data_IF_328023189307
#
_entry.id   IF_328023189307
#
_cell.length_a   1.000
_cell.length_b   1.000
_cell.length_c   1.000
_cell.angle_alpha   90.00
_cell.angle_beta   90.00
_cell.angle_gamma   90.00
#
_symmetry.space_group_name_H-M   'P 1'
#
loop_
_entity.id
_entity.type
_entity.pdbx_description
1 polymer ?
#
# COMPACT_ATOMS: atom_id res chain seq x y z
N UNK A 1 5.06 0.43 -15.82
CA UNK A 1 5.87 -0.49 -15.16
C UNK A 1 6.30 -0.21 -13.87
N UNK A 2 5.69 -1.00 -13.26
CA UNK A 2 5.94 -1.36 -11.28
C UNK A 2 6.95 -0.52 -11.11
N UNK A 3 7.19 0.26 -10.36
CA UNK A 3 8.94 0.67 -9.35
C UNK A 3 8.98 -0.35 -8.38
N UNK A 4 9.43 -1.72 -8.71
CA UNK A 4 9.27 -3.14 -8.04
C UNK A 4 10.88 -3.31 -7.47
N UNK A 5 11.88 -2.47 -8.11
CA UNK A 5 13.49 -3.35 -7.96
C UNK A 5 14.19 -2.95 -6.93
N UNK A 6 15.11 -3.67 -6.36
CA UNK A 6 15.75 -3.08 -5.57
C UNK A 6 16.35 -1.26 -5.46
N UNK A 7 16.45 -1.23 -6.65
CA UNK A 7 17.00 0.44 -7.00
C UNK A 7 16.12 1.11 -6.78
N UNK A 8 14.39 0.60 -7.36
CA UNK A 8 13.59 1.59 -7.24
C UNK A 8 12.17 0.80 -7.05
N UNK A 9 12.08 0.61 -5.96
CA UNK A 9 10.51 0.09 -5.30
C UNK A 9 9.87 0.76 -4.69
N UNK A 10 9.54 2.42 -5.23
CA UNK A 10 8.56 3.32 -4.61
C UNK A 10 7.36 3.19 -4.66
N UNK A 11 6.58 2.18 -5.44
CA UNK A 11 5.50 1.20 -5.77
C UNK A 11 5.41 0.29 -4.78
N UNK A 12 6.01 -0.59 -4.47
CA UNK A 12 6.09 -1.49 -3.61
C UNK A 12 6.10 -0.89 -2.21
N UNK A 13 6.66 -0.23 -1.94
CA UNK A 13 6.91 0.88 -0.98
C UNK A 13 5.24 1.29 -0.62
N UNK A 14 5.14 2.24 -1.63
CA UNK A 14 3.88 2.57 -1.21
C UNK A 14 2.52 1.88 -0.78
N UNK A 15 2.24 0.00 -1.24
CA UNK A 15 1.64 -0.55 -1.30
C UNK A 15 2.01 -1.25 0.32
N UNK A 16 3.20 -1.12 0.38
CA UNK A 16 3.36 -2.03 1.84
C UNK A 16 2.72 -0.55 3.08
N UNK A 17 3.04 0.76 3.08
CA UNK A 17 2.79 1.69 3.70
C UNK A 17 1.26 1.80 3.35
N UNK A 18 0.66 1.08 2.71
CA UNK A 18 -0.90 0.79 3.07
C UNK A 18 -1.85 -0.15 3.66
N UNK A 19 -0.56 -0.92 3.69
CA UNK A 19 -0.84 -2.33 4.70
C UNK A 19 -0.72 -1.51 6.19
N UNK A 20 0.34 -0.77 6.37
CA UNK A 20 0.61 -0.39 8.01
C UNK A 20 -0.36 0.44 8.10
N UNK A 21 -1.09 1.85 7.09
CA UNK A 21 -2.55 2.47 8.11
C UNK A 21 -3.74 1.68 7.90
N UNK A 22 -3.66 0.21 7.71
CA UNK A 22 -4.73 -0.52 7.64
C UNK A 22 -5.57 -0.12 6.28
N UNK A 23 -4.73 0.41 5.13
CA UNK A 23 -5.63 1.43 4.23
C UNK A 23 -6.26 -0.60 3.05
N UNK A 24 -5.23 -1.67 3.38
CA UNK A 24 -5.43 -2.72 2.86
C UNK A 24 -4.80 -3.67 3.72
N UNK A 25 -5.68 -5.33 3.65
CA UNK A 25 -4.98 -6.07 4.29
C UNK A 25 -4.21 -7.03 3.46
N UNK A 26 -3.41 -7.95 3.94
CA UNK A 26 -2.53 -8.85 3.46
C UNK A 26 -3.03 -9.32 1.80
N UNK A 27 -4.06 -10.20 1.96
CA UNK A 27 -4.71 -10.45 1.34
C UNK A 27 -4.90 -10.08 0.18
N UNK A 28 -4.93 -8.75 0.08
CA UNK A 28 -5.20 -7.42 -0.86
C UNK A 28 -3.63 -6.97 -1.37
N UNK A 29 -2.64 -6.99 -0.76
CA UNK A 29 -1.43 -6.64 -1.17
C UNK A 29 -1.28 -7.93 -1.93
N UNK A 30 -1.76 -9.16 -1.60
CA UNK A 30 -1.34 -10.42 -1.88
C UNK A 30 -1.89 -10.77 -3.37
N UNK A 31 -3.12 -9.81 -3.68
CA UNK A 31 -4.20 -9.42 -5.29
C UNK A 31 -2.92 -8.53 -5.82
N UNK A 32 -2.74 -7.11 -5.57
CA UNK A 32 -2.35 -6.26 -5.94
C UNK A 32 -0.77 -7.22 -6.45
N UNK A 33 0.36 -8.17 -6.02
CA UNK A 33 1.24 -8.43 -6.54
C UNK A 33 1.05 -9.34 -7.14
N UNK A 34 0.00 -10.10 -7.86
CA UNK A 34 -0.38 -10.86 -8.61
C UNK A 34 -0.80 -10.15 -9.88
N UNK A 35 -1.63 -8.97 -9.90
CA UNK A 35 -1.49 -7.92 -10.85
C UNK A 35 -0.19 -7.34 -11.07
N UNK A 36 1.33 -6.90 -10.36
CA UNK A 36 2.66 -7.11 -10.60
C UNK A 36 2.86 -7.77 -11.24
N UNK A 37 2.96 -9.05 -10.93
CA UNK A 37 3.52 -10.24 -11.55
C UNK A 37 2.97 -10.25 -13.10
N UNK A 38 1.80 -10.26 -13.60
CA UNK A 38 1.19 -10.20 -14.47
C UNK A 38 1.25 -9.11 -15.73
N UNK A 39 1.56 -7.76 -15.12
CA UNK A 39 2.07 -6.48 -15.68
C UNK A 39 3.54 -6.15 -16.26
N UNK A 40 4.40 -7.10 -15.73
CA UNK A 40 6.12 -6.89 -15.35
C UNK A 40 6.14 -8.18 -16.20
N UNK A 41 7.49 -7.61 -17.10
CA UNK A 41 7.81 -9.11 -17.84
C UNK A 41 9.06 -9.43 -17.22
N UNK A 42 8.23 -10.98 -17.02
CA UNK A 42 8.84 -11.96 -16.63
C UNK A 42 10.27 -12.20 -15.98
N UNK A 43 11.03 -11.79 -16.75
CA UNK A 43 13.09 -11.79 -16.94
C UNK A 43 13.29 -10.50 -16.09
N UNK A 44 12.26 -9.34 -15.86
CA UNK A 44 12.23 -8.34 -14.96
C UNK A 44 12.08 -8.04 -13.30
N UNK A 45 10.94 -8.74 -13.07
CA UNK A 45 10.08 -9.48 -12.03
C UNK A 45 11.43 -9.72 -10.72
N UNK A 46 12.24 -8.82 -9.59
CA UNK A 46 12.59 -9.87 -8.81
C UNK A 46 12.17 -10.89 -7.76
N UNK A 47 13.18 -11.43 -7.86
CA UNK A 47 12.75 -12.95 -7.05
C UNK A 47 11.65 -12.63 -5.38
N UNK A 48 11.72 -11.76 -4.83
CA UNK A 48 11.50 -11.52 -3.48
C UNK A 48 10.00 -10.88 -3.61
N UNK A 49 9.58 -10.72 -4.91
CA UNK A 49 8.17 -10.65 -5.06
C UNK A 49 7.52 -11.98 -5.25
N UNK A 50 8.08 -13.11 -5.45
CA UNK A 50 7.39 -14.19 -5.46
C UNK A 50 7.57 -14.70 -3.80
N UNK A 51 8.17 -14.55 -3.18
CA UNK A 51 8.55 -14.54 -1.63
C UNK A 51 7.28 -13.86 -0.53
N UNK A 52 7.04 -12.86 -1.37
CA UNK A 52 6.41 -11.96 -0.87
C UNK A 52 4.62 -12.22 -1.20
N UNK A 53 4.80 -13.31 -2.17
CA UNK A 53 3.20 -13.89 -2.39
C UNK A 53 3.15 -14.53 -2.03
N UNK A 54 3.82 -15.81 -1.25
CA UNK A 54 4.11 -16.67 -0.40
C UNK A 54 4.47 -16.21 1.35
N UNK A 55 4.56 -15.01 1.36
CA UNK A 55 4.64 -14.11 2.96
C UNK A 55 2.85 -14.65 3.75
N UNK A 56 3.31 -15.12 4.83
CA UNK A 56 2.45 -15.60 5.63
C UNK A 56 2.33 -14.98 7.30
N UNK A 57 3.99 -14.16 7.68
CA UNK A 57 4.10 -13.71 8.60
C UNK A 57 3.39 -12.34 9.35
N UNK A 58 4.13 -11.92 10.15
CA UNK A 58 4.03 -10.68 10.88
C UNK A 58 4.13 -9.17 9.84
N UNK A 59 3.32 -8.33 9.63
CA UNK A 59 4.40 -7.52 8.60
C UNK A 59 5.23 -6.65 8.86
N UNK A 60 5.54 -6.49 10.18
CA UNK A 60 7.00 -6.08 10.98
C UNK A 60 8.10 -6.83 9.96
N UNK A 61 7.67 -8.37 9.56
CA UNK A 61 9.13 -8.94 8.85
C UNK A 61 8.90 -8.81 7.61
N UNK A 62 8.36 -8.10 6.75
CA UNK A 62 8.25 -8.23 5.53
C UNK A 62 9.62 -7.43 4.81
N UNK A 63 10.43 -6.78 5.62
CA UNK A 63 11.74 -5.91 5.53
C UNK A 63 12.63 -7.02 5.26
N UNK A 64 12.88 -8.68 5.81
CA UNK A 64 13.44 -9.53 6.00
C UNK A 64 13.35 -10.09 4.64
N UNK A 65 12.10 -9.96 4.14
CA UNK A 65 11.94 -10.57 2.58
C UNK A 65 12.75 -9.63 1.37
N UNK A 66 12.83 -8.12 1.50
CA UNK A 66 12.54 -7.37 0.79
C UNK A 66 14.38 -7.40 0.33
N UNK A 67 14.83 -6.86 2.04
CA UNK A 67 16.20 -6.50 1.90
C UNK A 67 16.58 -5.05 1.64
N UNK A 68 15.85 -4.13 1.26
CA UNK A 68 16.19 -2.82 0.84
C UNK A 68 15.36 -2.16 1.53
N UNK A 69 15.58 -0.53 2.03
CA UNK A 69 15.64 0.83 2.34
C UNK A 69 14.54 1.59 1.62
N UNK A 70 14.24 1.72 0.24
CA UNK A 70 14.31 2.89 -0.54
C UNK A 70 12.57 3.46 -1.07
N UNK A 71 12.12 2.98 -0.09
CA UNK A 71 10.30 3.16 -0.28
C UNK A 71 9.72 3.91 -0.89
N UNK A 72 10.37 5.12 -1.27
CA UNK A 72 10.22 6.34 -1.62
C UNK A 72 9.23 7.42 -0.50
N UNK A 73 9.27 8.15 -0.57
CA UNK A 73 9.25 9.72 0.00
C UNK A 73 7.58 9.59 0.16
N UNK A 74 6.53 9.51 1.57
CA UNK A 74 5.19 9.92 1.66
C UNK A 74 5.64 10.54 3.12
N UNK A 75 4.83 12.16 3.03
CA UNK A 75 4.64 13.08 3.99
C UNK A 75 3.76 12.20 5.34
N UNK A 76 3.73 12.55 6.42
CA UNK A 76 2.94 12.36 7.32
C UNK A 76 1.29 12.44 7.15
N UNK A 77 1.20 13.85 6.84
CA UNK A 77 -0.17 13.82 6.31
C UNK A 77 -0.95 13.21 5.04
N UNK A 78 -0.43 12.67 4.03
CA UNK A 78 -0.30 11.79 2.91
C UNK A 78 -1.05 10.25 3.67
N UNK A 79 0.29 10.12 5.04
CA UNK A 79 0.15 8.97 5.88
C UNK A 79 -1.75 8.99 6.84
N UNK A 80 -1.90 9.91 7.25
CA UNK A 80 -3.70 10.15 7.57
C UNK A 80 -4.41 9.95 6.73
N UNK A 81 -3.87 10.07 5.21
CA UNK A 81 -4.96 10.43 3.86
C UNK A 81 -5.10 9.00 3.98
N UNK A 82 -4.08 7.55 4.07
CA UNK A 82 -4.10 6.40 3.61
C UNK A 82 -5.12 5.98 5.04
N UNK A 83 -5.11 6.63 5.99
CA UNK A 83 -5.97 6.19 7.53
C UNK A 83 -7.22 6.37 7.32
N UNK A 84 -7.23 7.82 6.23
CA UNK A 84 -8.60 7.90 5.77
C UNK A 84 -9.23 6.89 5.14
N UNK A 85 -8.23 6.51 3.77
CA UNK A 85 -9.18 5.24 3.37
C UNK A 85 -9.60 4.01 4.10
N UNK A 86 -8.74 3.46 5.06
CA UNK A 86 -8.74 2.60 6.11
C UNK A 86 -10.53 2.81 6.91
N UNK A 87 -10.71 4.03 7.48
CA UNK A 87 -11.92 4.68 7.59
C UNK A 87 -13.02 4.87 6.61
N UNK A 88 -12.68 5.08 5.38
CA UNK A 88 -13.94 5.26 4.42
C UNK A 88 -14.09 3.92 4.09
N UNK A 89 -13.47 3.43 4.01
CA UNK A 89 -13.67 1.33 4.22
C UNK A 89 -14.42 0.86 5.30
N UNK A 90 -14.74 1.73 6.47
CA UNK A 90 -15.45 1.35 7.47
C UNK A 90 -14.70 0.37 8.29
N UNK A 91 -13.25 0.15 8.50
CA UNK A 91 -12.32 0.16 9.11
C UNK A 91 -12.27 0.41 10.44
N UNK A 92 -12.42 -0.11 11.60
CA UNK A 92 -12.19 0.27 12.61
C UNK A 92 -10.31 0.03 13.30
N UNK A 93 -10.02 0.88 12.87
CA UNK A 93 -8.16 1.09 13.02
C UNK A 93 -8.16 1.46 14.47
N UNK A 94 -7.18 0.44 14.93
CA UNK A 94 -6.60 0.39 16.56
C UNK A 94 -5.47 1.26 16.52
N UNK A 95 -6.10 2.25 17.87
CA UNK A 95 -5.06 3.08 18.01
C UNK A 95 -4.41 4.33 16.87
N UNK A 96 -5.55 4.98 16.21
CA UNK A 96 -5.14 5.51 14.68
C UNK A 96 -4.34 6.84 14.96
N UNK A 97 -3.39 7.32 14.42
CA UNK A 97 -2.43 8.50 14.28
C UNK A 97 -3.05 9.84 14.66
N UNK A 98 -4.07 9.84 14.17
CA UNK A 98 -5.54 10.90 14.24
C UNK A 98 -6.85 10.26 14.62
N UNK A 99 -7.68 11.09 14.66
CA UNK A 99 -9.03 10.82 14.99
C UNK A 99 -9.78 10.72 13.29
N UNK A 100 -10.93 10.11 13.31
CA UNK A 100 -11.51 9.68 12.15
C UNK A 100 -11.41 10.86 11.00
N UNK A 101 -12.08 12.43 11.49
CA UNK A 101 -12.61 12.92 11.00
C UNK A 101 -11.21 14.05 10.50
N UNK A 102 -10.32 13.93 10.75
CA UNK A 102 -9.30 14.53 10.65
C UNK A 102 -8.29 13.55 9.66
N UNK A 103 -8.76 12.61 9.76
CA UNK A 103 -8.04 11.42 8.64
C UNK A 103 -9.17 11.63 7.10
N UNK A 104 -10.23 11.68 7.25
CA UNK A 104 -11.56 12.00 6.21
C UNK A 104 -10.79 13.74 6.07
N UNK A 105 -10.85 14.73 6.47
CA UNK A 105 -10.20 15.66 6.09
C UNK A 105 -8.64 15.72 5.16
N UNK A 106 -7.73 14.88 5.66
CA UNK A 106 -6.92 14.81 5.00
C UNK A 106 -6.62 14.39 3.91
N UNK A 107 -7.43 13.13 3.99
CA UNK A 107 -8.02 12.26 2.38
C UNK A 107 -8.48 13.25 1.11
N UNK A 108 -9.22 13.87 1.96
CA UNK A 108 -10.03 14.89 1.00
C UNK A 108 -8.87 16.43 0.02
N UNK A 109 -8.25 16.64 1.37
CA UNK A 109 -6.78 17.29 0.83
C UNK A 109 -6.00 16.79 -0.29
N UNK A 110 -5.80 15.74 -0.03
CA UNK A 110 -4.42 14.58 -0.57
C UNK A 110 -5.46 13.88 -1.58
N UNK A 111 -6.56 14.18 -2.55
CA UNK A 111 -6.82 12.96 -3.88
C UNK A 111 -6.43 12.60 -4.70
N UNK A 112 -4.26 12.78 -4.50
CA UNK A 112 -4.19 11.80 -5.37
C UNK A 112 -3.41 10.92 -4.70
N UNK A 113 -3.33 10.66 -3.38
CA UNK A 113 -3.56 9.80 -2.59
C UNK A 113 -4.92 8.67 -2.77
N UNK A 114 -6.10 9.26 -2.68
CA UNK A 114 -7.24 8.52 -3.04
C UNK A 114 -6.86 7.54 -4.69
N UNK A 115 -6.66 8.83 -5.71
CA UNK A 115 -6.31 8.17 -6.85
C UNK A 115 -5.35 6.96 -6.95
N UNK A 116 -4.08 7.47 -6.35
CA UNK A 116 -3.10 6.45 -6.57
C UNK A 116 -3.30 5.10 -5.63
N UNK A 117 -4.22 5.13 -4.79
CA UNK A 117 -4.83 3.78 -4.34
C UNK A 117 -5.61 2.84 -4.74
N UNK A 118 -6.60 3.97 -5.80
CA UNK A 118 -7.81 3.05 -7.20
C UNK A 118 -6.80 2.59 -7.88
N UNK A 119 -5.91 2.94 -8.27
CA UNK A 119 -4.76 2.70 -9.21
C UNK A 119 -4.16 1.31 -8.90
N UNK A 120 -4.00 1.31 -8.06
CA UNK A 120 -3.03 0.23 -7.05
C UNK A 120 -3.97 -0.86 -7.06
N UNK A 121 -5.28 -0.81 -6.36
CA UNK A 121 -5.95 -1.72 -5.60
C UNK A 121 -7.53 -1.75 -6.36
N UNK A 122 -7.62 -1.88 -7.92
CA UNK A 122 -8.54 -1.43 -8.43
C UNK A 122 -10.01 -2.65 -8.22
N UNK A 123 -9.59 -3.70 -7.37
CA UNK A 123 -10.42 -4.88 -6.80
C UNK A 123 -11.15 -4.62 -5.45
N UNK A 124 -10.63 -3.26 -5.20
CA UNK A 124 -11.20 -2.49 -3.56
C UNK A 124 -12.24 -1.50 -3.87
N UNK A 125 -13.59 -1.30 -3.78
CA UNK A 125 -14.26 -0.61 -3.92
C UNK A 125 -14.12 0.61 -2.90
N UNK A 126 -13.84 1.85 -3.55
CA UNK A 126 -14.29 2.80 -2.50
C UNK A 126 -15.12 3.91 -2.84
N UNK A 127 -15.73 4.20 -1.95
CA UNK A 127 -16.93 5.41 -2.02
C UNK A 127 -16.37 6.73 -2.60
N UNK A 128 -16.64 7.05 -3.67
CA UNK A 128 -16.51 8.98 -4.33
C UNK A 128 -16.31 9.66 -3.40
N UNK A 129 -15.28 10.42 -3.33
CA UNK A 129 -14.77 11.85 -2.77
C UNK A 129 -15.54 13.03 -3.28
#
# INVERSE_FOLDING_TARGET
MWKISKENCEDLGFAIVCMFYDAINLSEFKLWLDIVVRDTPIDTIPLYIFDLIDFDKGIGEIYDVIGVVNYGYISNDQKNALTGIAFLRGIDVYDPPISKEKALKALEKYPEIYQRFQHFFPFVELPLL
#
